data_IF_980533270721
#
_entry.id   IF_980533270721
#
_cell.length_a   1.000
_cell.length_b   1.000
_cell.length_c   1.000
_cell.angle_alpha   90.00
_cell.angle_beta   90.00
_cell.angle_gamma   90.00
#
_symmetry.space_group_name_H-M   'P 1'
#
loop_
_entity.id
_entity.type
_entity.pdbx_description
1 polymer ?
#
# COMPACT_ATOMS: atom_id res chain seq x y z
N UNK A 1 -7.10 52.26 39.64
CA UNK A 1 -6.72 51.48 40.36
C UNK A 1 -7.59 50.57 40.92
N UNK A 2 -7.99 49.10 40.80
CA UNK A 2 -8.60 48.11 42.05
C UNK A 2 -9.99 48.06 41.62
N UNK A 3 -10.53 47.31 40.79
CA UNK A 3 -11.76 46.57 41.06
C UNK A 3 -11.61 45.47 41.89
N UNK A 4 -12.84 45.21 42.90
CA UNK A 4 -12.71 44.17 43.55
C UNK A 4 -13.07 42.76 43.10
N UNK A 5 -13.04 41.60 42.93
CA UNK A 5 -14.25 40.64 43.28
C UNK A 5 -13.85 39.31 44.57
N UNK A 6 -14.81 39.19 45.47
CA UNK A 6 -14.26 38.20 46.35
C UNK A 6 -15.42 36.65 45.93
N UNK A 7 -15.26 35.67 45.94
CA UNK A 7 -15.52 34.55 46.93
C UNK A 7 -15.00 33.14 46.53
N UNK A 8 -14.75 32.21 47.54
CA UNK A 8 -14.78 31.19 47.24
C UNK A 8 -14.91 29.91 46.74
N UNK A 9 -13.99 29.34 48.14
CA UNK A 9 -13.15 28.12 47.58
C UNK A 9 -14.45 27.07 48.02
N UNK A 10 -14.50 25.97 47.87
CA UNK A 10 -14.71 24.46 48.24
C UNK A 10 -16.41 23.89 47.47
N UNK A 11 -15.58 22.92 46.58
CA UNK A 11 -16.63 22.49 45.45
C UNK A 11 -16.44 21.65 44.16
N UNK A 12 -14.98 21.36 44.77
CA UNK A 12 -14.25 20.50 43.70
C UNK A 12 -15.01 19.11 42.92
N UNK A 13 -16.21 19.13 42.15
CA UNK A 13 -16.21 18.00 41.33
C UNK A 13 -15.03 17.74 40.60
N UNK A 14 -14.54 16.56 41.17
CA UNK A 14 -13.76 15.65 39.90
C UNK A 14 -14.54 15.34 38.76
N UNK A 15 -14.57 16.10 37.64
CA UNK A 15 -15.09 15.90 36.62
C UNK A 15 -13.90 14.46 36.08
N UNK A 16 -14.02 13.21 36.61
CA UNK A 16 -13.25 11.93 35.93
C UNK A 16 -13.35 12.05 34.55
N UNK A 17 -12.37 12.96 33.80
CA UNK A 17 -11.91 12.52 32.19
C UNK A 17 -11.95 11.08 32.11
N UNK A 18 -13.28 10.72 32.02
CA UNK A 18 -13.54 9.47 30.93
C UNK A 18 -12.95 9.79 30.11
N UNK A 19 -11.26 8.87 29.67
CA UNK A 19 -11.10 9.25 28.13
C UNK A 19 -11.86 7.65 27.76
N UNK A 20 -12.70 7.87 27.13
CA UNK A 20 -13.28 7.08 26.10
C UNK A 20 -12.22 7.23 25.42
N UNK A 21 -11.16 5.87 24.96
CA UNK A 21 -10.74 5.37 24.08
C UNK A 21 -11.65 5.09 23.18
N UNK A 22 -11.39 6.63 21.91
CA UNK A 22 -12.37 6.45 20.69
C UNK A 22 -11.58 5.85 19.92
N UNK A 23 -11.45 4.52 19.64
CA UNK A 23 -10.80 3.95 18.91
C UNK A 23 -10.99 4.48 17.26
N UNK A 24 -10.31 5.12 16.86
CA UNK A 24 -10.10 5.62 15.16
C UNK A 24 -10.28 4.39 14.41
N UNK A 25 -11.19 4.37 14.05
CA UNK A 25 -11.50 3.12 12.76
C UNK A 25 -11.03 4.34 11.33
N UNK A 26 -10.16 3.14 10.69
CA UNK A 26 -9.79 4.24 9.14
C UNK A 26 -9.90 2.88 8.15
N UNK A 27 -10.43 3.10 7.59
CA UNK A 27 -11.21 2.16 6.08
C UNK A 27 -10.15 2.81 5.32
N UNK A 28 -9.50 2.12 4.37
CA UNK A 28 -8.24 2.45 3.03
C UNK A 28 -9.07 1.70 2.09
N UNK A 29 -9.41 2.17 1.15
CA UNK A 29 -9.65 1.51 -0.53
C UNK A 29 -8.16 1.36 -1.09
N UNK A 30 -8.02 -0.17 -1.28
CA UNK A 30 -6.64 -0.55 -1.57
C UNK A 30 -6.81 -1.17 -3.35
N UNK A 31 -6.16 -0.47 -4.08
CA UNK A 31 -6.44 -1.23 -5.50
C UNK A 31 -5.61 -2.32 -6.32
N UNK A 32 -5.66 -3.61 -6.81
CA UNK A 32 -4.37 -4.07 -6.93
C UNK A 32 -4.60 -3.99 -8.40
N UNK A 33 -3.05 -3.68 -8.82
CA UNK A 33 -2.69 -4.09 -10.32
C UNK A 33 -1.60 -5.06 -10.26
N UNK A 34 -2.12 -5.67 -11.02
CA UNK A 34 -0.91 -7.18 -11.59
C UNK A 34 -0.10 -6.50 -13.07
N UNK A 35 1.16 -7.50 -12.95
CA UNK A 35 1.74 -7.49 -14.22
C UNK A 35 1.77 -8.61 -14.83
N UNK A 36 2.15 -8.58 -15.72
CA UNK A 36 1.79 -10.46 -16.69
C UNK A 36 3.03 -10.85 -15.84
N UNK A 37 3.88 -10.49 -15.43
CA UNK A 37 5.13 -11.88 -14.75
C UNK A 37 4.37 -12.59 -13.47
N UNK A 38 3.26 -11.89 -12.85
CA UNK A 38 2.73 -12.91 -11.84
C UNK A 38 1.79 -13.87 -12.56
N UNK A 39 1.14 -12.93 -13.70
CA UNK A 39 0.16 -14.33 -14.24
C UNK A 39 0.98 -15.64 -14.48
N UNK A 40 2.11 -15.35 -15.09
CA UNK A 40 3.14 -16.40 -15.83
C UNK A 40 3.55 -17.01 -14.33
N UNK A 41 3.97 -16.16 -13.54
CA UNK A 41 4.32 -17.23 -12.25
C UNK A 41 3.52 -18.25 -12.13
N UNK A 42 2.14 -18.16 -12.03
CA UNK A 42 0.93 -18.81 -11.57
C UNK A 42 0.86 -19.86 -12.69
N UNK A 43 1.18 -19.66 -14.17
CA UNK A 43 0.53 -20.46 -14.85
C UNK A 43 1.76 -21.90 -15.29
N UNK A 44 3.18 -21.06 -14.84
CA UNK A 44 4.01 -22.36 -14.87
C UNK A 44 3.96 -23.13 -13.81
N UNK A 45 3.91 -22.56 -12.47
CA UNK A 45 3.82 -23.58 -11.30
C UNK A 45 3.08 -24.05 -11.15
N UNK A 46 1.78 -23.84 -12.16
CA UNK A 46 0.57 -24.89 -12.28
C UNK A 46 -0.41 -24.93 -11.08
N UNK A 47 -0.91 -23.47 -10.44
CA UNK A 47 -1.60 -23.14 -9.47
C UNK A 47 -3.33 -23.42 -10.20
N UNK A 48 -4.25 -24.51 -9.36
CA UNK A 48 -5.93 -24.63 -9.51
C UNK A 48 -6.32 -23.06 -9.25
N UNK A 49 -5.90 -22.51 -8.59
CA UNK A 49 -6.88 -21.47 -7.99
C UNK A 49 -6.60 -20.32 -9.00
N UNK A 50 -7.89 -19.95 -9.09
CA UNK A 50 -8.19 -18.30 -9.95
C UNK A 50 -7.27 -17.13 -9.71
N UNK A 51 -6.49 -16.53 -10.29
CA UNK A 51 -5.89 -15.15 -9.95
C UNK A 51 -7.02 -14.20 -9.03
N UNK A 52 -8.08 -14.40 -9.63
CA UNK A 52 -8.78 -13.64 -9.17
C UNK A 52 -8.82 -13.82 -7.68
N UNK A 53 -9.50 -15.58 -7.51
CA UNK A 53 -9.99 -15.65 -6.30
C UNK A 53 -8.32 -15.85 -5.26
N UNK A 54 -6.97 -15.94 -5.67
CA UNK A 54 -5.58 -15.96 -5.35
C UNK A 54 -5.57 -14.25 -4.60
N UNK A 55 -5.89 -13.34 -5.45
CA UNK A 55 -5.92 -11.92 -4.90
C UNK A 55 -7.24 -11.35 -4.22
N UNK A 56 -8.23 -12.10 -4.09
CA UNK A 56 -9.32 -12.10 -2.95
C UNK A 56 -8.72 -12.30 -1.83
N UNK A 57 -7.92 -13.57 -1.90
CA UNK A 57 -7.38 -13.80 -0.47
C UNK A 57 -6.27 -13.15 -0.22
N UNK A 58 -5.52 -12.91 -1.18
CA UNK A 58 -4.61 -11.89 -0.64
C UNK A 58 -5.51 -10.58 -0.30
N UNK A 59 -6.30 -10.09 -0.52
CA UNK A 59 -7.41 -9.06 -0.58
C UNK A 59 -8.60 -9.86 0.47
N UNK A 60 -9.04 -10.21 1.48
CA UNK A 60 -9.42 -10.20 2.02
C UNK A 60 -9.59 -8.69 3.06
N UNK A 61 -9.18 -7.59 2.26
CA UNK A 61 -9.32 -6.55 2.11
C UNK A 61 -9.39 -6.07 0.61
N UNK A 62 -9.98 -6.31 0.13
CA UNK A 62 -10.56 -5.64 -1.36
C UNK A 62 -10.03 -5.34 -3.14
N UNK A 63 -11.10 -5.63 -3.67
CA UNK A 63 -11.06 -5.51 -5.42
C UNK A 63 -9.65 -5.21 -6.39
N UNK A 64 -9.85 -5.72 -7.40
CA UNK A 64 -9.36 -6.40 -8.50
C UNK A 64 -9.25 -5.35 -9.79
N UNK A 65 -8.11 -5.60 -10.64
CA UNK A 65 -7.75 -5.46 -12.15
C UNK A 65 -6.51 -5.75 -12.55
N UNK A 66 -6.43 -6.84 -13.67
CA UNK A 66 -5.17 -6.95 -14.42
C UNK A 66 -5.14 -6.16 -15.75
N UNK A 67 -4.39 -5.13 -15.97
CA UNK A 67 -4.26 -4.54 -16.92
C UNK A 67 -2.78 -3.59 -17.28
N UNK A 68 -1.85 -3.75 -16.28
CA UNK A 68 -0.68 -3.11 -16.87
C UNK A 68 0.56 -3.63 -17.61
N UNK A 69 0.35 -3.32 -18.51
CA UNK A 69 1.31 -3.41 -19.66
C UNK A 69 2.85 -3.31 -19.72
N UNK A 70 3.72 -4.20 -19.55
CA UNK A 70 5.24 -4.13 -19.61
C UNK A 70 6.01 -3.03 -20.36
N UNK A 71 7.25 -2.47 -19.91
CA UNK A 71 8.12 -2.02 -21.52
C UNK A 71 8.89 -3.06 -20.99
N UNK A 72 9.29 -3.18 -21.86
CA UNK A 72 10.51 -5.07 -21.88
C UNK A 72 11.55 -4.05 -22.13
N UNK A 73 12.47 -3.99 -20.83
CA UNK A 73 14.21 -3.73 -20.98
C UNK A 73 14.45 -4.84 -21.69
N UNK A 74 15.52 -4.27 -23.12
CA UNK A 74 16.54 -4.47 -23.43
C UNK A 74 17.28 -4.75 -22.82
N UNK A 75 18.41 -5.73 -23.01
CA UNK A 75 19.04 -6.34 -22.20
C UNK A 75 19.01 -7.51 -21.35
N UNK A 76 17.81 -7.70 -20.89
CA UNK A 76 17.84 -9.41 -20.46
C UNK A 76 17.86 -9.26 -19.02
N UNK A 77 17.87 -8.33 -18.54
CA UNK A 77 17.67 -8.61 -16.72
C UNK A 77 16.41 -8.55 -16.35
N UNK A 78 16.14 -9.77 -15.37
CA UNK A 78 15.36 -9.98 -14.91
C UNK A 78 15.06 -9.38 -13.77
N UNK A 79 15.04 -8.44 -13.27
CA UNK A 79 14.77 -7.23 -12.02
C UNK A 79 14.26 -6.34 -12.67
N UNK A 80 13.26 -5.40 -11.69
CA UNK A 80 12.58 -4.01 -11.38
C UNK A 80 13.92 -3.13 -10.48
N UNK A 81 13.93 -2.12 -11.69
CA UNK A 81 14.58 -1.05 -10.94
C UNK A 81 12.98 0.16 -9.71
N UNK A 82 13.30 -0.15 -8.59
CA UNK A 82 12.10 0.35 -7.99
C UNK A 82 11.73 1.99 -7.97
N UNK A 83 13.03 2.33 -8.02
CA UNK A 83 12.65 3.80 -7.92
C UNK A 83 12.06 4.40 -9.49
N UNK A 84 12.51 3.67 -10.80
CA UNK A 84 12.31 3.91 -11.83
C UNK A 84 10.45 3.79 -12.55
N UNK A 85 10.33 1.93 -11.52
CA UNK A 85 9.14 1.66 -11.95
C UNK A 85 7.91 2.23 -10.86
N UNK A 86 8.58 2.64 -9.77
CA UNK A 86 7.17 3.43 -8.86
C UNK A 86 6.84 4.86 -9.72
N UNK A 87 8.05 5.39 -10.10
CA UNK A 87 7.60 6.61 -10.59
C UNK A 87 6.74 6.50 -11.92
N UNK A 88 6.97 5.84 -12.76
CA UNK A 88 6.26 5.36 -14.31
C UNK A 88 4.99 4.60 -13.90
N UNK A 89 4.87 3.87 -12.65
CA UNK A 89 3.62 3.45 -12.16
C UNK A 89 2.69 4.28 -11.77
N UNK A 90 3.29 5.78 -11.20
CA UNK A 90 2.60 6.88 -10.02
C UNK A 90 2.10 7.36 -11.60
N UNK A 91 2.52 7.57 -12.53
CA UNK A 91 2.40 8.63 -13.73
C UNK A 91 1.05 8.06 -15.08
N UNK A 92 1.02 6.72 -14.68
CA UNK A 92 0.26 5.60 -15.33
C UNK A 92 -1.01 5.70 -14.56
N UNK A 93 -1.11 5.01 -12.33
CA UNK A 93 -2.07 5.48 -12.05
C UNK A 93 -3.09 6.82 -12.32
N UNK A 94 -2.56 7.87 -12.33
CA UNK A 94 -2.39 9.23 -12.16
C UNK A 94 -3.35 9.51 -13.45
N UNK A 95 -2.70 8.74 -14.31
CA UNK A 95 -3.26 9.34 -15.74
C UNK A 95 -4.76 8.95 -16.02
N UNK A 96 -5.07 7.75 -15.65
CA UNK A 96 -5.80 6.81 -15.43
C UNK A 96 -7.02 7.03 -14.45
N UNK A 97 -8.19 7.41 -14.85
CA UNK A 97 -8.96 8.07 -14.37
C UNK A 97 -10.00 6.93 -13.16
N UNK A 98 -9.89 5.50 -13.70
CA UNK A 98 -10.21 4.53 -12.34
C UNK A 98 -10.00 4.37 -11.32
N UNK A 99 -8.78 5.26 -11.27
CA UNK A 99 -8.27 5.16 -9.35
C UNK A 99 -8.42 6.54 -8.90
N UNK A 100 -9.15 7.39 -9.32
CA UNK A 100 -9.40 8.91 -9.17
C UNK A 100 -9.76 8.66 -7.72
N UNK A 101 -10.29 7.98 -7.32
CA UNK A 101 -11.76 7.87 -5.91
C UNK A 101 -10.72 6.10 -4.92
N UNK A 102 -9.69 6.49 -5.23
CA UNK A 102 -8.70 5.22 -4.69
C UNK A 102 -7.84 5.85 -3.54
N UNK A 103 -7.18 5.66 -2.18
CA UNK A 103 -6.34 5.81 -1.65
C UNK A 103 -5.38 5.32 -2.04
N UNK A 104 -4.89 3.96 -2.07
CA UNK A 104 -3.83 3.56 -2.54
C UNK A 104 -4.38 1.97 -3.70
N UNK A 105 -2.95 2.50 -4.55
CA UNK A 105 -2.65 1.72 -5.78
C UNK A 105 -1.61 1.08 -5.63
N UNK A 106 -1.46 -0.49 -5.81
CA UNK A 106 -0.65 -1.29 -5.14
C UNK A 106 0.17 -2.28 -6.89
N UNK A 107 1.17 -2.00 -7.07
CA UNK A 107 1.78 -2.74 -8.30
C UNK A 107 2.08 -4.18 -7.73
N UNK A 108 1.65 -5.18 -8.21
CA UNK A 108 1.99 -6.81 -7.99
C UNK A 108 2.81 -7.70 -9.02
N UNK A 109 4.41 -7.82 -8.51
CA UNK A 109 4.93 -8.39 -9.40
C UNK A 109 5.47 -9.59 -9.33
N UNK A 110 6.01 -10.31 -9.53
CA UNK A 110 6.52 -11.39 -9.64
C UNK A 110 8.32 -11.51 -9.73
N UNK A 111 8.82 -10.48 -10.58
CA UNK A 111 9.65 -9.78 -10.86
C UNK A 111 10.63 -9.86 -9.86
N UNK A 112 11.77 -9.94 -9.69
CA UNK A 112 12.67 -9.69 -8.56
C UNK A 112 13.09 -8.23 -8.43
N UNK A 113 12.72 -7.16 -7.07
CA UNK A 113 13.21 -5.85 -7.04
C UNK A 113 14.72 -5.79 -6.86
N UNK A 114 15.60 -5.12 -7.97
CA UNK A 114 16.70 -4.85 -7.16
C UNK A 114 17.20 -3.40 -7.31
N UNK A 115 17.27 -2.94 -6.51
CA UNK A 115 17.34 -1.62 -5.12
C UNK A 115 18.99 -1.05 -5.88
N UNK A 116 19.38 -0.48 -6.71
CA UNK A 116 21.03 -0.18 -7.24
C UNK A 116 21.39 1.03 -6.28
N UNK A 117 20.12 1.75 -5.44
CA UNK A 117 20.61 3.36 -4.89
C UNK A 117 20.22 3.08 -3.31
N UNK A 118 19.76 2.38 -2.61
CA UNK A 118 18.87 2.16 -1.60
C UNK A 118 19.59 1.05 -0.75
N UNK A 119 20.36 1.52 0.43
CA UNK A 119 20.62 -0.10 1.46
C UNK A 119 19.57 -0.11 2.22
N UNK A 120 17.98 -0.16 1.84
CA UNK A 120 17.17 -0.78 2.40
C UNK A 120 16.68 -1.79 3.03
N UNK A 121 16.21 -2.43 3.84
CA UNK A 121 15.52 -3.67 4.71
C UNK A 121 14.63 -4.47 3.80
N UNK A 122 13.53 -3.43 2.72
CA UNK A 122 12.83 -4.35 2.06
C UNK A 122 13.08 -4.17 0.76
N UNK A 123 13.68 -5.46 0.09
CA UNK A 123 13.80 -5.76 -1.28
C UNK A 123 12.78 -6.24 -2.11
N UNK A 124 11.50 -6.03 -1.39
CA UNK A 124 10.31 -7.12 -2.20
C UNK A 124 8.76 -5.94 -1.65
N UNK A 125 9.53 -4.88 -1.34
CA UNK A 125 8.39 -3.82 -1.18
C UNK A 125 8.40 -1.78 -1.17
N UNK A 126 8.25 -1.22 -2.03
CA UNK A 126 8.28 0.33 -2.13
C UNK A 126 7.42 0.84 -1.94
N UNK A 127 6.91 2.06 -1.21
CA UNK A 127 6.08 3.24 -1.47
C UNK A 127 6.80 4.57 -0.94
N UNK A 128 6.31 5.33 -1.65
CA UNK A 128 6.58 6.94 -0.81
C UNK A 128 5.92 6.95 0.44
N UNK A 129 6.75 7.82 1.15
CA UNK A 129 5.81 8.57 2.37
C UNK A 129 4.72 8.98 2.06
N UNK A 130 3.87 9.29 3.53
CA UNK A 130 2.86 9.61 3.73
C UNK A 130 2.04 10.39 2.70
N UNK A 131 1.82 9.05 1.69
CA UNK A 131 1.08 9.24 0.27
C UNK A 131 -0.63 9.65 0.82
N UNK A 132 -1.19 8.65 2.03
CA UNK A 132 -2.49 8.51 1.58
C UNK A 132 -3.66 9.06 1.89
N UNK A 133 -3.17 10.74 2.11
CA UNK A 133 -3.96 11.85 1.63
C UNK A 133 -4.50 12.39 0.35
N UNK A 134 -3.51 11.35 -0.59
CA UNK A 134 -3.97 12.00 -1.82
C UNK A 134 -3.72 10.48 -2.40
N UNK A 135 -3.45 9.87 -3.69
CA UNK A 135 -3.33 8.61 -4.47
C UNK A 135 -2.55 8.07 -4.39
N UNK A 136 -1.87 7.10 -3.03
CA UNK A 136 -0.94 6.89 -2.95
C UNK A 136 -0.40 5.48 -4.10
N UNK A 137 0.73 5.03 -4.27
CA UNK A 137 1.14 4.64 -5.03
C UNK A 137 2.32 3.14 -4.08
N UNK A 138 2.28 1.81 -4.27
CA UNK A 138 3.36 1.14 -3.99
C UNK A 138 3.33 0.46 -5.23
N UNK A 139 4.52 -0.56 -4.75
CA UNK A 139 5.34 -1.79 -6.07
C UNK A 139 5.79 -2.78 -4.44
N UNK A 140 5.37 -4.13 -4.81
CA UNK A 140 5.17 -5.31 -3.96
C UNK A 140 5.39 -6.62 -5.08
N UNK A 141 6.34 -7.05 -4.30
CA UNK A 141 7.15 -8.28 -5.20
C UNK A 141 6.31 -9.73 -4.63
N UNK A 142 5.10 -10.23 -5.61
CA UNK A 142 4.87 -11.62 -4.87
C UNK A 142 5.48 -12.67 -5.92
N UNK A 143 5.44 -13.70 -5.31
CA UNK A 143 6.28 -15.00 -5.73
C UNK A 143 4.88 -15.97 -6.74
N UNK A 144 3.56 -15.25 -6.41
CA UNK A 144 2.56 -15.77 -6.34
C UNK A 144 2.05 -17.47 -6.43
N UNK A 145 2.98 -18.02 -5.18
CA UNK A 145 3.14 -19.56 -4.73
C UNK A 145 2.10 -19.40 -3.66
N UNK A 146 2.75 -18.57 -2.82
CA UNK A 146 2.64 -18.70 -1.65
C UNK A 146 2.51 -17.25 -0.93
N UNK A 147 1.47 -16.23 -0.64
CA UNK A 147 1.29 -15.14 -0.20
C UNK A 147 2.31 -14.47 0.29
N UNK A 148 3.64 -14.26 0.19
CA UNK A 148 5.19 -13.76 0.42
C UNK A 148 4.78 -11.94 0.32
N UNK A 149 4.14 -11.64 -0.73
CA UNK A 149 4.04 -10.43 -0.95
C UNK A 149 3.29 -9.65 0.39
N UNK A 150 2.42 -10.35 1.12
CA UNK A 150 1.60 -9.59 2.01
C UNK A 150 2.00 -8.78 3.10
N UNK A 151 3.37 -9.36 3.80
CA UNK A 151 4.00 -8.87 4.45
C UNK A 151 4.67 -6.88 4.33
N UNK A 152 4.80 -7.99 2.59
CA UNK A 152 5.84 -6.32 1.81
C UNK A 152 4.87 -5.43 2.32
N UNK A 153 3.36 -5.57 1.80
CA UNK A 153 2.55 -4.89 1.23
C UNK A 153 1.90 -3.91 2.19
N UNK A 154 1.70 -4.44 3.68
CA UNK A 154 1.85 -4.28 5.14
C UNK A 154 2.77 -2.92 5.44
N UNK A 155 3.78 -4.05 5.53
CA UNK A 155 4.82 -2.91 5.63
C UNK A 155 4.60 -1.37 4.68
N UNK A 156 4.60 -1.07 3.38
CA UNK A 156 4.42 -0.03 2.73
C UNK A 156 3.19 0.71 2.92
N UNK A 157 2.34 -0.26 3.55
CA UNK A 157 0.48 0.78 4.11
C UNK A 157 1.51 1.30 5.40
N UNK A 158 2.12 0.54 5.93
CA UNK A 158 2.55 1.26 7.19
C UNK A 158 3.90 2.48 7.45
N UNK A 159 4.52 2.71 5.89
CA UNK A 159 5.24 3.55 5.51
C UNK A 159 4.46 4.85 5.03
N UNK A 160 3.19 4.51 4.33
CA UNK A 160 1.91 5.55 3.72
C UNK A 160 1.53 6.09 4.65
N UNK A 161 1.40 5.22 5.82
CA UNK A 161 0.18 6.08 7.20
C UNK A 161 1.08 6.79 7.73
#
# INVERSE_FOLDING_TARGET
MKSWVLCMALGGFMVGASTISMVQNITLGVHFVCDTSLVKARQEKKHTTLLEEYLRIFLHAVEEESRFEKTEYEFGVKTLDPTFTLGMFQIWVQSNKKFKDDDVVFLLTSMQIDDHVGRGISKSGYSYFGEICSLGVGLVRDSGVIFDGVIHMARQIGHML
#
